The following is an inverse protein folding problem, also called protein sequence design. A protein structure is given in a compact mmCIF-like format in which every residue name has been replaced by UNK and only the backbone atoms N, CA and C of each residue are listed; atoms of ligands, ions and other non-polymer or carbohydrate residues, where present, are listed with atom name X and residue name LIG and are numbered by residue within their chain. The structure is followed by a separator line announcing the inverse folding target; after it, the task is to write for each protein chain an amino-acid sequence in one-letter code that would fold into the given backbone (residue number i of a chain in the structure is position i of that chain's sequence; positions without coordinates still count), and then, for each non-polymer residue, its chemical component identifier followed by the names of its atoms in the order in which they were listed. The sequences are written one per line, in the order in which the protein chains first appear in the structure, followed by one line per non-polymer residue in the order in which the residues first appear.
data_IF_062600670075
#
_entry.id   IF_062600670075
#
_cell.length_a   1.000
_cell.length_b   1.000
_cell.length_c   1.000
_cell.angle_alpha   90.00
_cell.angle_beta   90.00
_cell.angle_gamma   90.00
#
_symmetry.space_group_name_H-M   'P 1'
#
loop_
_entity.id
_entity.type
_entity.pdbx_description
1 polymer ?
#
# COMPACT_ATOMS: atom_id res chain seq x y z
N UNK A 1 22.81 60.25 -9.55
CA UNK A 1 21.74 59.75 -8.70
C UNK A 1 20.60 60.13 -9.18
N UNK A 2 19.37 58.47 -9.43
CA UNK A 2 19.00 58.38 -9.87
C UNK A 2 17.52 58.66 -8.97
N UNK A 3 17.07 59.52 -9.14
CA UNK A 3 15.33 60.16 -8.07
C UNK A 3 14.66 58.79 -8.59
N UNK A 4 14.10 57.90 -7.66
CA UNK A 4 12.84 57.22 -8.26
C UNK A 4 11.46 57.91 -7.56
N UNK A 5 11.18 58.58 -8.74
CA UNK A 5 9.65 59.04 -8.69
C UNK A 5 8.46 58.11 -7.82
N UNK A 6 7.87 57.93 -6.81
CA UNK A 6 6.82 57.09 -6.12
C UNK A 6 6.44 57.36 -7.52
N UNK A 7 5.75 55.61 -7.70
CA UNK A 7 4.58 55.32 -8.83
C UNK A 7 3.35 55.84 -7.98
N UNK A 8 2.82 56.44 -9.06
CA UNK A 8 1.10 56.52 -9.01
C UNK A 8 0.29 55.10 -8.63
N UNK A 9 -0.51 55.13 -7.62
CA UNK A 9 -1.47 54.12 -7.81
C UNK A 9 -1.87 54.64 -9.08
N UNK A 10 -2.15 52.97 -9.72
CA UNK A 10 -3.37 53.32 -10.77
C UNK A 10 -4.74 52.50 -10.04
N UNK A 11 -5.48 52.54 -11.08
CA UNK A 11 -6.62 52.09 -10.79
C UNK A 11 -6.74 50.99 -11.19
N UNK A 12 -7.46 49.70 -10.77
CA UNK A 12 -7.46 48.18 -11.25
C UNK A 12 -7.87 47.76 -12.58
N UNK A 13 -9.15 48.63 -12.71
CA UNK A 13 -10.16 48.75 -13.85
C UNK A 13 -9.72 49.45 -15.09
N UNK A 14 -8.84 50.44 -14.77
CA UNK A 14 -8.12 51.47 -15.75
C UNK A 14 -7.24 50.47 -16.89
N UNK A 15 -6.82 48.80 -16.01
CA UNK A 15 -5.85 47.91 -16.86
C UNK A 15 -7.07 47.54 -17.87
N UNK A 16 -6.29 47.11 -19.06
CA UNK A 16 -7.08 46.40 -20.08
C UNK A 16 -7.07 44.81 -19.42
N UNK A 17 -8.39 44.55 -20.28
CA UNK A 17 -8.61 43.14 -19.09
C UNK A 17 -7.35 42.14 -19.29
N UNK A 18 -6.78 41.82 -20.60
CA UNK A 18 -5.54 41.00 -20.74
C UNK A 18 -4.86 41.33 -19.58
N UNK A 19 -4.24 42.56 -19.30
CA UNK A 19 -3.63 42.25 -17.85
C UNK A 19 -4.52 42.11 -16.85
N UNK A 20 -5.49 42.59 -16.92
CA UNK A 20 -6.21 42.27 -15.61
C UNK A 20 -5.83 40.58 -15.27
N UNK A 21 -6.57 39.47 -16.42
CA UNK A 21 -6.24 38.36 -16.48
C UNK A 21 -4.97 38.36 -16.18
N UNK A 22 -3.94 38.24 -16.98
CA UNK A 22 -2.32 38.51 -15.97
C UNK A 22 -2.18 38.50 -14.87
N UNK A 23 -2.63 39.00 -14.27
CA UNK A 23 -2.62 39.73 -12.78
C UNK A 23 -3.46 38.46 -11.88
N UNK A 24 -4.56 37.91 -12.20
CA UNK A 24 -5.16 36.89 -11.73
C UNK A 24 -4.53 35.62 -11.91
N UNK A 25 -3.88 35.31 -13.43
CA UNK A 25 -3.13 34.19 -13.74
C UNK A 25 -2.00 34.04 -12.95
N UNK A 26 -0.98 35.48 -12.41
CA UNK A 26 0.08 35.29 -11.38
C UNK A 26 -0.31 34.77 -9.61
N UNK A 27 -1.47 35.74 -9.51
CA UNK A 27 -1.88 35.71 -8.30
C UNK A 27 -2.78 34.56 -7.49
N UNK A 28 -3.63 33.88 -8.62
CA UNK A 28 -4.30 33.11 -7.92
C UNK A 28 -4.74 31.75 -8.79
N UNK A 29 -3.92 31.42 -10.02
CA UNK A 29 -3.28 30.26 -10.87
C UNK A 29 -1.53 29.65 -10.76
N UNK A 30 -0.75 30.53 -10.06
CA UNK A 30 0.55 29.96 -10.26
C UNK A 30 0.52 29.02 -8.93
N UNK A 31 1.39 27.95 -8.99
CA UNK A 31 1.04 26.80 -8.35
C UNK A 31 2.92 26.60 -8.11
N UNK A 32 2.93 26.15 -6.75
CA UNK A 32 4.12 26.05 -6.73
C UNK A 32 5.12 24.39 -7.31
N UNK A 33 5.98 23.97 -7.53
CA UNK A 33 6.32 22.64 -9.00
C UNK A 33 6.48 22.00 -6.97
N UNK A 34 7.33 22.44 -6.15
CA UNK A 34 7.56 21.48 -5.05
C UNK A 34 6.05 21.20 -4.25
N UNK A 35 5.85 20.08 -3.78
CA UNK A 35 5.10 19.81 -3.08
C UNK A 35 5.27 19.40 -1.37
N UNK A 36 4.34 20.32 -0.89
CA UNK A 36 4.62 19.62 0.75
C UNK A 36 4.44 18.39 1.51
N UNK A 37 4.65 17.55 2.37
CA UNK A 37 4.21 16.43 2.70
C UNK A 37 3.35 17.09 3.96
N UNK A 38 1.87 16.72 3.66
CA UNK A 38 1.17 17.08 5.03
C UNK A 38 1.93 16.27 6.18
N UNK A 39 2.30 16.94 7.49
CA UNK A 39 1.94 16.51 8.56
C UNK A 39 1.06 15.05 9.05
N UNK A 40 -0.06 15.28 8.72
CA UNK A 40 -1.41 14.38 9.13
C UNK A 40 -1.30 13.33 8.37
N UNK A 41 -1.21 12.01 9.00
CA UNK A 41 -1.40 10.47 8.56
C UNK A 41 -1.76 10.04 7.36
N UNK A 42 -1.86 10.79 5.94
CA UNK A 42 -1.68 10.03 5.01
C UNK A 42 -0.71 10.25 4.35
N UNK A 43 0.96 9.79 4.54
CA UNK A 43 1.84 9.77 3.83
C UNK A 43 1.74 9.53 2.17
N UNK A 44 0.77 9.30 1.53
CA UNK A 44 0.91 9.19 0.09
C UNK A 44 0.41 10.54 -0.69
N UNK A 45 0.01 11.40 -0.05
CA UNK A 45 -0.83 12.67 -0.07
C UNK A 45 0.26 13.73 -0.11
N UNK A 46 0.79 14.54 -1.10
CA UNK A 46 1.60 15.82 -1.12
C UNK A 46 0.93 17.30 -1.19
N UNK A 47 0.75 18.18 -0.39
CA UNK A 47 0.20 19.42 -0.52
C UNK A 47 0.42 20.43 -1.63
N UNK A 48 -0.59 20.90 -2.36
CA UNK A 48 0.72 22.16 -3.71
C UNK A 48 0.23 23.10 -3.25
N UNK A 49 1.06 23.80 -2.84
CA UNK A 49 0.85 25.46 -2.57
C UNK A 49 0.80 26.68 -3.46
N UNK A 50 -0.09 27.89 -3.55
CA UNK A 50 -0.20 28.45 -4.34
C UNK A 50 1.06 29.29 -4.59
N UNK A 51 1.55 29.80 -5.69
CA UNK A 51 2.79 30.59 -5.60
C UNK A 51 2.59 31.68 -4.88
N UNK A 52 1.49 32.30 -5.09
CA UNK A 52 1.00 33.24 -4.48
C UNK A 52 -0.46 33.28 -3.98
N UNK A 53 -0.49 33.58 -2.16
CA UNK A 53 -1.72 33.53 -1.74
C UNK A 53 -2.33 34.56 -1.21
N UNK A 54 -3.09 35.70 -2.75
CA UNK A 54 -3.39 36.45 -2.49
C UNK A 54 -5.07 36.54 -2.73
N UNK A 55 -5.45 35.85 -1.42
CA UNK A 55 -6.96 35.84 -1.55
C UNK A 55 -7.78 36.73 -0.71
N UNK A 56 -6.80 37.86 -0.65
CA UNK A 56 -7.20 39.60 -0.27
C UNK A 56 -7.95 39.96 -1.32
N UNK A 57 -7.65 39.19 -2.71
CA UNK A 57 -8.54 39.86 -3.95
C UNK A 57 -9.38 39.68 -4.06
N UNK A 58 -10.38 38.86 -3.59
CA UNK A 58 -11.39 38.44 -3.76
C UNK A 58 -12.64 39.48 -2.43
N UNK A 59 -12.03 39.94 -1.84
CA UNK A 59 -12.77 40.85 -0.80
C UNK A 59 -12.54 42.51 -1.14
N UNK A 60 -12.13 42.74 -2.02
CA UNK A 60 -11.85 44.12 -2.91
C UNK A 60 -12.76 44.64 -3.49
N UNK A 61 -13.79 43.98 -4.48
CA UNK A 61 -14.76 44.83 -5.39
C UNK A 61 -15.80 43.43 -6.01
N UNK A 62 -16.92 43.15 -5.80
CA UNK A 62 -17.89 42.22 -6.40
C UNK A 62 -17.53 42.22 -8.05
N UNK A 63 -17.03 42.81 -8.94
CA UNK A 63 -16.69 42.95 -10.07
C UNK A 63 -15.31 42.06 -10.23
N UNK A 64 -14.17 42.62 -9.48
CA UNK A 64 -13.11 41.91 -9.41
C UNK A 64 -13.13 40.42 -9.16
N UNK A 65 -13.95 40.04 -8.01
CA UNK A 65 -14.43 39.09 -7.05
C UNK A 65 -15.12 37.59 -8.59
N UNK A 66 -15.83 38.28 -9.57
CA UNK A 66 -16.53 37.83 -10.12
C UNK A 66 -15.90 37.03 -11.47
N UNK A 67 -15.20 38.43 -11.57
CA UNK A 67 -13.97 38.32 -13.34
C UNK A 67 -13.06 37.31 -12.19
N UNK A 68 -12.42 37.67 -11.42
CA UNK A 68 -10.83 36.92 -10.47
C UNK A 68 -11.83 35.19 -10.50
N UNK A 69 -12.89 34.75 -10.14
CA UNK A 69 -13.13 33.73 -10.06
C UNK A 69 -13.75 33.00 -11.31
N UNK A 70 -14.49 33.41 -12.26
CA UNK A 70 -14.11 33.21 -13.29
C UNK A 70 -13.43 32.21 -14.23
N UNK A 71 -12.15 33.44 -14.06
CA UNK A 71 -10.55 33.03 -14.39
C UNK A 71 -10.25 32.24 -13.72
N UNK A 72 -10.08 31.85 -12.43
CA UNK A 72 -9.65 30.82 -11.50
C UNK A 72 -10.04 29.40 -11.66
N UNK A 73 -11.47 29.42 -12.08
CA UNK A 73 -12.54 28.34 -12.07
C UNK A 73 -11.94 27.32 -13.44
N UNK A 74 -11.88 28.77 -14.91
CA UNK A 74 -11.49 28.03 -15.93
C UNK A 74 -10.20 27.68 -16.47
N UNK A 75 -9.24 28.41 -15.50
CA UNK A 75 -8.20 28.24 -15.40
C UNK A 75 -7.27 26.95 -15.21
N UNK A 76 -7.66 27.08 -13.87
CA UNK A 76 -7.42 25.88 -12.41
C UNK A 76 -8.52 24.41 -12.67
N UNK A 77 -9.43 24.54 -12.98
CA UNK A 77 -10.16 23.40 -13.67
C UNK A 77 -10.31 22.65 -11.96
N UNK A 78 -10.57 22.89 -10.82
CA UNK A 78 -10.67 22.28 -9.74
C UNK A 78 -11.56 20.92 -9.87
N UNK A 79 -10.87 19.75 -8.98
CA UNK A 79 -11.76 18.62 -9.27
C UNK A 79 -11.67 18.21 -7.50
N UNK A 80 -12.84 17.40 -7.53
CA UNK A 80 -13.81 17.76 -6.10
C UNK A 80 -13.36 15.78 -6.22
N UNK A 81 -12.83 15.31 -5.22
CA UNK A 81 -12.67 13.63 -5.10
C UNK A 81 -12.94 13.39 -3.79
N UNK A 82 -14.05 12.27 -3.96
CA UNK A 82 -14.82 11.74 -2.35
C UNK A 82 -14.64 10.47 -2.64
N UNK A 83 -13.98 9.59 -1.41
CA UNK A 83 -14.14 8.56 -1.17
C UNK A 83 -14.57 7.64 0.36
N UNK A 84 -15.26 7.00 -0.24
CA UNK A 84 -16.45 6.24 1.10
C UNK A 84 -16.29 4.70 1.37
N UNK A 85 -16.01 4.58 2.34
CA UNK A 85 -16.31 3.06 2.74
C UNK A 85 -14.22 2.15 2.15
N UNK A 86 -13.17 2.97 2.20
CA UNK A 86 -12.36 3.01 1.65
C UNK A 86 -11.12 3.54 2.26
N UNK A 87 -10.08 2.63 2.45
CA UNK A 87 -9.16 3.10 3.16
C UNK A 87 -7.89 3.90 2.35
N UNK A 88 -8.10 5.27 2.36
CA UNK A 88 -7.06 5.90 1.62
C UNK A 88 -5.54 5.42 1.57
N UNK A 89 -5.03 5.07 2.53
CA UNK A 89 -3.74 5.23 2.66
C UNK A 89 -3.46 3.63 2.15
N UNK A 90 -4.30 2.67 1.40
CA UNK A 90 -4.01 1.55 0.95
C UNK A 90 -4.38 2.05 -1.13
N UNK A 91 -5.39 2.91 -0.65
CA UNK A 91 -5.75 3.51 -2.20
C UNK A 91 -4.74 3.89 -3.25
N UNK A 92 -3.59 4.67 -3.11
CA UNK A 92 -2.43 4.86 -3.94
C UNK A 92 -1.20 3.71 -3.91
N UNK A 93 -0.81 3.37 -5.11
CA UNK A 93 0.18 2.85 -5.52
C UNK A 93 1.48 3.82 -4.87
N UNK A 94 1.57 4.93 -4.80
CA UNK A 94 2.70 5.63 -4.52
C UNK A 94 2.36 6.96 -3.97
N UNK A 95 3.67 7.50 -3.44
CA UNK A 95 3.37 8.46 -2.88
C UNK A 95 3.84 9.65 -3.60
N UNK A 96 3.15 11.22 -3.28
CA UNK A 96 3.30 12.22 -4.04
C UNK A 96 2.39 12.57 -4.78
N UNK A 97 0.39 11.86 -4.25
CA UNK A 97 -0.02 12.36 -5.33
C UNK A 97 -1.00 14.08 -5.03
N UNK A 98 -0.47 14.74 -5.49
CA UNK A 98 -0.55 16.29 -5.41
C UNK A 98 -2.43 16.43 -5.23
N UNK A 99 -2.65 17.49 -4.12
CA UNK A 99 -3.79 17.83 -3.89
C UNK A 99 -3.57 19.17 -2.76
N UNK A 100 -4.87 19.88 -3.46
CA UNK A 100 -4.58 20.81 -2.59
C UNK A 100 -5.28 21.51 -1.47
N UNK A 101 -6.15 20.43 -0.60
CA UNK A 101 -6.49 20.37 0.64
C UNK A 101 -7.20 18.93 0.69
N UNK A 102 -7.18 18.35 1.43
CA UNK A 102 -8.06 16.98 2.62
C UNK A 102 -9.10 17.47 3.39
N UNK A 103 -9.10 18.90 3.79
CA UNK A 103 -10.03 19.30 4.85
C UNK A 103 -11.45 19.23 4.29
N UNK A 104 -11.76 18.26 4.87
CA UNK A 104 -13.62 17.91 4.69
C UNK A 104 -14.44 19.31 4.30
N UNK A 105 -14.05 20.13 5.38
CA UNK A 105 -14.43 21.49 5.38
C UNK A 105 -14.19 22.23 4.60
N UNK A 106 -13.32 22.93 4.59
CA UNK A 106 -12.70 24.07 3.11
C UNK A 106 -13.35 23.01 1.54
N UNK A 107 -13.19 21.72 1.56
CA UNK A 107 -13.80 21.07 0.60
C UNK A 107 -15.02 21.33 0.00
N UNK A 108 -16.17 21.50 1.28
CA UNK A 108 -17.66 21.64 0.84
C UNK A 108 -18.01 22.66 1.06
N UNK A 109 -17.30 23.72 1.45
CA UNK A 109 -17.66 25.07 1.49
C UNK A 109 -17.27 25.65 -0.16
N UNK A 110 -16.28 25.01 -0.91
CA UNK A 110 -16.01 25.16 -2.15
C UNK A 110 -16.42 25.20 -3.48
N UNK A 111 -17.66 26.00 -3.68
CA UNK A 111 -18.13 25.48 -4.95
C UNK A 111 -18.34 25.69 -6.19
N UNK A 112 -16.89 26.09 -6.75
CA UNK A 112 -15.98 26.62 -7.75
C UNK A 112 -15.11 24.90 -8.41
N UNK A 113 -15.68 23.85 -8.19
CA UNK A 113 -15.19 22.71 -8.82
C UNK A 113 -15.71 22.32 -10.45
N UNK A 114 -15.08 21.98 -11.17
CA UNK A 114 -15.65 21.65 -12.32
C UNK A 114 -16.42 20.00 -12.48
N UNK A 115 -15.89 19.24 -11.75
CA UNK A 115 -16.11 18.01 -11.62
C UNK A 115 -15.67 16.83 -10.23
N UNK A 116 -16.69 16.45 -9.96
CA UNK A 116 -16.47 15.81 -8.75
C UNK A 116 -16.75 14.15 -9.18
N UNK A 117 -15.73 13.70 -8.55
CA UNK A 117 -15.35 12.05 -8.84
C UNK A 117 -15.73 11.35 -7.63
N UNK A 118 -16.63 10.47 -7.15
CA UNK A 118 -17.04 9.59 -5.63
C UNK A 118 -16.51 8.46 -5.98
N UNK A 119 -15.53 8.04 -5.32
CA UNK A 119 -15.39 6.24 -5.38
C UNK A 119 -15.72 5.78 -4.16
N UNK A 120 -16.90 4.49 -4.09
CA UNK A 120 -17.87 4.10 -3.44
C UNK A 120 -17.31 3.11 -2.98
N UNK A 121 -17.13 2.11 -1.85
CA UNK A 121 -17.19 0.88 -1.43
C UNK A 121 -18.38 -0.17 -1.53
N UNK A 122 -18.87 -0.93 -2.40
CA UNK A 122 -20.12 -1.65 -2.00
C UNK A 122 -20.38 -2.06 -0.76
N UNK A 123 -21.59 -1.87 -0.11
CA UNK A 123 -21.66 -1.73 1.24
C UNK A 123 -22.01 -3.58 1.26
N UNK A 124 -21.51 -4.30 1.95
CA UNK A 124 -22.34 -5.43 2.42
C UNK A 124 -22.78 -6.01 3.47
N UNK A 125 -23.15 -4.99 4.76
CA UNK A 125 -23.82 -4.94 5.78
C UNK A 125 -24.20 -3.74 5.80
N UNK A 126 -25.51 -2.93 6.08
CA UNK A 126 -25.73 -2.02 7.20
C UNK A 126 -25.13 -1.58 8.67
N UNK A 127 -23.88 -1.98 8.71
CA UNK A 127 -23.31 -1.13 10.32
C UNK A 127 -23.24 0.31 10.20
N UNK A 128 -23.97 0.49 11.09
CA UNK A 128 -24.01 1.70 11.54
C UNK A 128 -22.83 2.66 12.15
N UNK A 129 -21.80 1.28 11.73
CA UNK A 129 -20.58 2.16 12.23
C UNK A 129 -19.75 2.00 11.15
N UNK A 130 -19.26 3.37 10.75
CA UNK A 130 -18.15 3.54 9.47
C UNK A 130 -17.92 3.19 8.10
N UNK A 131 -18.57 4.29 7.37
CA UNK A 131 -17.94 4.81 6.24
C UNK A 131 -17.50 6.39 6.50
N UNK A 132 -15.99 6.19 7.01
CA UNK A 132 -15.31 6.87 6.97
C UNK A 132 -14.97 7.87 5.40
N UNK A 133 -15.94 9.04 5.12
CA UNK A 133 -15.65 9.89 3.79
C UNK A 133 -14.58 10.32 3.98
N UNK A 134 -14.03 10.79 2.99
CA UNK A 134 -12.59 11.14 2.80
C UNK A 134 -12.92 12.09 1.58
N UNK A 135 -12.55 13.48 1.65
CA UNK A 135 -12.69 14.69 0.48
C UNK A 135 -11.33 15.21 0.31
N UNK A 136 -11.29 15.52 -1.02
CA UNK A 136 -9.98 16.45 -1.36
C UNK A 136 -10.31 16.86 -2.49
N UNK A 137 -9.66 17.64 -3.12
CA UNK A 137 -9.99 19.33 -3.78
C UNK A 137 -8.37 19.09 -4.30
N UNK A 138 -8.24 18.47 -5.73
CA UNK A 138 -6.95 19.25 -6.69
C UNK A 138 -7.19 19.14 -7.74
N UNK A 139 -5.73 19.73 -8.75
CA UNK A 139 -6.44 20.45 -10.02
C UNK A 139 -6.89 19.30 -10.58
N UNK A 140 -7.54 19.75 -12.34
CA UNK A 140 -7.58 18.79 -13.25
C UNK A 140 -5.97 18.46 -14.16
N UNK A 141 -4.99 19.35 -14.01
CA UNK A 141 -3.46 19.22 -14.60
C UNK A 141 -2.73 17.78 -13.40
N UNK A 142 -3.55 17.47 -12.29
CA UNK A 142 -2.84 16.45 -11.42
C UNK A 142 -3.71 15.29 -11.49
N UNK A 143 -5.31 15.25 -11.93
CA UNK A 143 -5.84 14.02 -12.17
C UNK A 143 -5.51 12.82 -12.78
N UNK A 144 -4.25 12.81 -14.15
CA UNK A 144 -3.70 11.86 -14.40
C UNK A 144 -3.01 10.73 -13.51
N UNK A 145 -2.20 12.14 -12.43
CA UNK A 145 -1.19 11.34 -11.49
C UNK A 145 -2.01 10.64 -10.55
N UNK A 146 -3.42 11.16 -9.77
CA UNK A 146 -4.05 10.38 -9.41
C UNK A 146 -4.20 8.73 -9.93
N UNK A 147 -5.03 9.24 -11.28
CA UNK A 147 -5.90 7.93 -11.94
C UNK A 147 -4.87 7.21 -12.39
N UNK A 148 -3.60 7.04 -12.29
CA UNK A 148 -2.36 6.40 -12.48
C UNK A 148 -2.28 5.75 -11.09
N UNK A 149 -2.04 6.36 -9.99
CA UNK A 149 -2.17 5.65 -8.67
C UNK A 149 -2.78 5.00 -8.12
N UNK A 150 -4.56 4.93 -8.75
CA UNK A 150 -5.86 4.41 -8.00
C UNK A 150 -4.80 3.25 -7.70
N UNK A 151 -5.02 2.33 -6.92
CA UNK A 151 -5.22 0.83 -6.38
C UNK A 151 -6.59 0.67 -6.14
N UNK A 152 -7.50 0.61 -6.77
CA UNK A 152 -8.87 0.31 -6.72
C UNK A 152 -8.98 -1.24 -6.43
N UNK A 153 -8.25 -1.99 -6.87
CA UNK A 153 -8.10 -3.85 -6.35
C UNK A 153 -7.77 -3.78 -4.87
N UNK A 154 -6.38 -3.46 -4.37
CA UNK A 154 -6.11 -3.33 -3.51
C UNK A 154 -6.88 -2.58 -2.29
N UNK A 155 -8.02 -1.83 -2.42
CA UNK A 155 -8.91 -1.61 -1.29
C UNK A 155 -10.14 -2.55 -1.28
N UNK A 156 -10.06 -3.27 -2.32
CA UNK A 156 -11.49 -4.05 -2.52
C UNK A 156 -11.17 -5.12 -1.38
N UNK A 157 -10.14 -5.79 -1.33
CA UNK A 157 -9.05 -7.08 -1.21
C UNK A 157 -10.01 -7.97 0.00
N UNK A 158 -10.29 -6.94 0.82
CA UNK A 158 -11.26 -7.37 2.15
C UNK A 158 -13.56 -7.91 1.46
N UNK A 159 -13.39 -6.52 0.79
CA UNK A 159 -15.20 -7.03 -0.14
C UNK A 159 -14.58 -9.09 -0.65
N UNK A 160 -13.59 -8.61 -1.34
CA UNK A 160 -13.38 -9.84 -2.23
C UNK A 160 -12.55 -11.02 -2.08
N UNK A 161 -12.74 -11.16 -0.56
CA UNK A 161 -12.24 -11.87 0.48
C UNK A 161 -12.18 -13.36 -0.19
N UNK A 162 -13.40 -13.68 -1.22
CA UNK A 162 -13.50 -14.98 -2.24
C UNK A 162 -13.46 -14.74 -3.20
N UNK A 163 -13.09 -15.73 -4.27
CA UNK A 163 -12.58 -15.47 -6.03
C UNK A 163 -14.05 -16.02 -6.41
N UNK A 164 -15.18 -16.36 -5.97
CA UNK A 164 -17.08 -16.61 -6.22
C UNK A 164 -17.69 -14.97 -6.62
N UNK A 165 -16.90 -14.29 -5.29
CA UNK A 165 -18.14 -12.63 -5.56
C UNK A 165 -16.81 -11.64 -6.14
N UNK A 166 -16.57 -10.80 -7.07
CA UNK A 166 -15.65 -10.03 -7.36
C UNK A 166 -17.03 -8.98 -7.44
N UNK A 167 -16.99 -8.86 -6.04
CA UNK A 167 -17.45 -6.79 -6.09
C UNK A 167 -16.11 -6.15 -7.05
N UNK A 168 -17.14 -5.15 -7.17
CA UNK A 168 -16.02 -3.69 -8.01
C UNK A 168 -16.89 -2.43 -6.59
N UNK A 169 -15.45 -1.70 -7.26
CA UNK A 169 -16.07 -0.14 -6.52
C UNK A 169 -17.19 0.58 -7.41
N UNK A 170 -18.02 1.28 -6.48
CA UNK A 170 -19.17 2.31 -7.49
C UNK A 170 -18.66 3.28 -7.95
N UNK A 171 -18.47 4.05 -8.74
CA UNK A 171 -17.59 5.34 -9.17
C UNK A 171 -18.83 6.27 -9.78
N UNK A 172 -18.87 7.53 -9.58
CA UNK A 172 -19.78 8.36 -10.02
C UNK A 172 -19.32 9.52 -10.46
N UNK A 173 -18.97 10.41 -11.54
CA UNK A 173 -18.58 11.74 -11.82
C UNK A 173 -19.67 12.46 -12.16
N UNK A 174 -19.69 13.92 -11.82
CA UNK A 174 -20.47 14.98 -12.19
C UNK A 174 -19.84 15.75 -12.06
N UNK A 175 -20.41 16.48 -13.37
CA UNK A 175 -19.89 17.88 -13.96
C UNK A 175 -20.77 18.62 -13.32
N UNK A 176 -20.48 19.80 -12.88
CA UNK A 176 -21.13 21.29 -12.07
C UNK A 176 -21.61 21.72 -12.54
N UNK A 177 -23.01 21.59 -12.97
CA UNK A 177 -23.85 22.88 -13.91
C UNK A 177 -24.05 24.29 -13.55
N UNK A 178 -23.30 24.81 -12.75
CA UNK A 178 -22.84 26.01 -12.39
C UNK A 178 -22.11 26.52 -13.32
N UNK A 179 -21.12 25.65 -13.83
CA UNK A 179 -20.56 25.61 -15.11
C UNK A 179 -20.81 25.60 -16.52
N UNK A 180 -22.11 25.00 -16.83
CA UNK A 180 -22.52 24.18 -17.91
C UNK A 180 -21.40 25.01 -19.22
N UNK A 181 -21.65 26.47 -19.41
CA UNK A 181 -21.80 27.12 -20.19
C UNK A 181 -20.01 27.19 -20.74
N UNK A 182 -19.02 26.87 -19.77
CA UNK A 182 -17.68 26.29 -19.70
C UNK A 182 -17.33 24.56 -20.93
N UNK A 183 -18.68 24.05 -20.58
CA UNK A 183 -18.38 22.15 -21.16
C UNK A 183 -18.39 22.38 -22.64
N UNK A 184 -17.21 22.88 -23.25
CA UNK A 184 -16.92 22.32 -24.73
C UNK A 184 -16.71 20.44 -24.68
N UNK A 185 -16.84 19.91 -25.89
CA UNK A 185 -17.14 18.86 -26.18
C UNK A 185 -15.32 19.12 -25.50
N UNK A 186 -14.11 19.41 -26.13
CA UNK A 186 -13.04 19.55 -25.71
C UNK A 186 -12.62 19.38 -24.03
N UNK A 187 -13.55 20.38 -23.43
CA UNK A 187 -13.13 20.47 -22.21
C UNK A 187 -13.82 19.22 -21.25
N UNK A 188 -14.89 18.65 -21.95
CA UNK A 188 -15.30 17.17 -21.29
C UNK A 188 -14.27 16.05 -21.48
N UNK A 189 -13.78 16.21 -23.24
CA UNK A 189 -12.84 14.84 -23.18
C UNK A 189 -11.32 15.07 -22.47
N UNK A 190 -11.06 16.51 -22.28
CA UNK A 190 -10.17 16.35 -21.73
C UNK A 190 -10.37 16.28 -20.07
N UNK A 191 -11.58 16.43 -19.57
CA UNK A 191 -11.57 15.85 -18.39
C UNK A 191 -11.96 14.54 -17.98
N UNK A 192 -12.36 14.18 -18.47
CA UNK A 192 -12.66 12.34 -18.54
C UNK A 192 -11.61 11.80 -19.08
N UNK A 193 -10.69 11.84 -20.04
CA UNK A 193 -9.32 10.97 -20.88
C UNK A 193 -8.85 10.65 -19.56
N UNK A 194 -8.16 11.54 -18.79
CA UNK A 194 -7.04 10.85 -17.65
C UNK A 194 -8.03 9.02 -16.79
N UNK A 195 -9.24 9.07 -17.11
CA UNK A 195 -10.19 8.35 -16.31
C UNK A 195 -10.75 7.57 -17.13
N UNK A 196 -10.63 7.55 -18.40
CA UNK A 196 -10.86 6.65 -19.96
C UNK A 196 -9.82 5.76 -19.97
N UNK A 197 -8.71 6.31 -20.32
CA UNK A 197 -7.05 5.53 -20.35
C UNK A 197 -5.92 4.86 -18.94
N UNK A 198 -6.45 5.66 -17.78
CA UNK A 198 -5.66 5.22 -16.64
C UNK A 198 -6.53 4.15 -15.98
N UNK A 199 -7.78 4.33 -15.73
CA UNK A 199 -8.33 3.49 -15.33
C UNK A 199 -9.76 1.89 -15.65
N UNK A 200 -9.19 0.87 -14.93
CA UNK A 200 -9.93 -0.07 -15.75
C UNK A 200 -10.65 -1.00 -14.20
N UNK A 201 -11.25 -1.62 -14.98
CA UNK A 201 -12.24 -2.78 -13.98
C UNK A 201 -13.07 -2.02 -13.26
N UNK A 202 -13.63 -1.44 -13.78
CA UNK A 202 -15.13 -0.37 -12.70
C UNK A 202 -16.41 -0.09 -13.47
N UNK A 203 -17.10 -1.56 -13.93
CA UNK A 203 -18.13 -1.85 -14.15
C UNK A 203 -19.13 -0.52 -13.99
N UNK A 204 -19.25 -0.28 -12.54
CA UNK A 204 -20.14 0.57 -11.70
C UNK A 204 -19.70 2.33 -12.19
N UNK A 205 -20.15 2.52 -13.12
CA UNK A 205 -19.52 3.72 -13.65
C UNK A 205 -20.85 4.38 -13.75
N UNK A 206 -20.80 5.65 -13.35
CA UNK A 206 -22.22 6.45 -13.78
C UNK A 206 -21.60 7.89 -13.77
N UNK A 207 -21.76 8.50 -15.01
CA UNK A 207 -21.77 9.80 -15.35
C UNK A 207 -22.74 10.75 -15.11
N UNK A 208 -22.90 11.87 -14.82
CA UNK A 208 -24.40 12.54 -15.08
C UNK A 208 -23.44 14.66 -14.94
N UNK A 209 -24.77 15.60 -15.60
CA UNK A 209 -24.17 16.87 -15.50
C UNK A 209 -24.21 17.28 -17.01
N UNK A 210 -23.72 17.99 -16.98
CA UNK A 210 -23.99 18.55 -18.68
C UNK A 210 -22.48 18.25 -19.35
N UNK A 211 -23.04 17.13 -19.48
CA UNK A 211 -21.82 16.18 -20.33
C UNK A 211 -22.50 15.71 -21.65
N UNK A 212 -22.20 15.50 -22.38
CA UNK A 212 -22.35 14.75 -24.25
C UNK A 212 -22.40 13.37 -23.43
N UNK A 213 -23.24 12.83 -23.67
CA UNK A 213 -23.98 11.71 -23.83
C UNK A 213 -23.67 10.18 -24.44
N UNK A 214 -22.48 10.82 -26.00
CA UNK A 214 -22.13 10.01 -26.45
C UNK A 214 -20.72 9.00 -26.03
N UNK A 215 -19.73 10.52 -25.67
CA UNK A 215 -18.39 10.65 -24.42
C UNK A 215 -18.78 10.14 -23.51
N UNK A 216 -19.54 9.89 -22.91
CA UNK A 216 -20.14 9.71 -21.27
C UNK A 216 -19.81 8.15 -21.11
N UNK A 217 -20.83 7.54 -22.51
CA UNK A 217 -21.17 6.40 -22.79
C UNK A 217 -19.73 5.60 -23.12
N UNK A 218 -19.16 5.85 -23.96
CA UNK A 218 -17.89 5.88 -24.46
C UNK A 218 -16.67 5.35 -23.07
N UNK A 219 -16.85 6.38 -22.32
CA UNK A 219 -15.82 6.65 -21.28
C UNK A 219 -16.18 5.54 -20.26
N UNK A 220 -17.62 5.23 -19.80
CA UNK A 220 -18.20 3.94 -19.08
C UNK A 220 -17.54 2.27 -19.74
N UNK A 221 -18.16 2.42 -20.88
CA UNK A 221 -18.18 1.00 -21.83
C UNK A 221 -15.93 1.01 -21.39
N UNK A 222 -15.03 2.12 -22.09
CA UNK A 222 -13.69 1.80 -21.86
C UNK A 222 -12.72 1.37 -20.26
N UNK A 223 -13.85 2.44 -19.54
CA UNK A 223 -13.32 1.92 -18.04
C UNK A 223 -13.67 0.48 -17.63
N UNK A 224 -15.25 -0.23 -17.34
CA UNK A 224 -15.65 -1.29 -17.32
C UNK A 224 -14.60 -2.03 -17.97
N UNK A 225 -14.36 -2.31 -18.98
CA UNK A 225 -12.97 -3.15 -19.21
C UNK A 225 -11.88 -3.83 -18.16
N UNK A 226 -12.20 -5.28 -18.00
CA UNK A 226 -11.07 -5.30 -17.29
C UNK A 226 -9.59 -5.16 -17.53
N UNK A 227 -8.92 -4.92 -16.64
CA UNK A 227 -7.27 -4.80 -16.54
C UNK A 227 -6.72 -5.61 -17.21
N UNK A 228 -6.78 -7.04 -16.80
CA UNK A 228 -5.98 -7.94 -17.56
C UNK A 228 -6.62 -8.86 -18.02
N UNK A 229 -6.70 -9.71 -19.09
CA UNK A 229 -7.71 -10.39 -20.36
C UNK A 229 -7.14 -11.67 -20.58
N UNK A 230 -5.69 -11.69 -20.51
CA UNK A 230 -5.11 -13.03 -21.16
C UNK A 230 -4.45 -13.32 -20.10
N UNK A 231 -4.70 -14.80 -19.46
CA UNK A 231 -3.96 -15.51 -18.83
C UNK A 231 -2.80 -15.61 -19.02
N UNK A 232 -2.26 -16.08 -19.99
CA UNK A 232 -0.79 -16.24 -20.47
C UNK A 232 0.43 -14.84 -19.98
N UNK A 233 -0.22 -13.83 -20.67
CA UNK A 233 0.66 -12.83 -20.74
C UNK A 233 0.66 -12.05 -19.09
N UNK A 234 -0.41 -12.08 -18.42
CA UNK A 234 -0.58 -11.91 -17.26
C UNK A 234 0.49 -12.53 -16.26
N UNK A 235 0.46 -13.91 -16.51
CA UNK A 235 1.64 -15.02 -15.93
C UNK A 235 2.56 -14.47 -16.06
N UNK A 236 3.27 -14.57 -17.41
CA UNK A 236 4.42 -14.30 -17.69
C UNK A 236 5.06 -12.68 -17.57
N UNK A 237 4.01 -11.55 -17.02
CA UNK A 237 4.54 -10.33 -16.40
C UNK A 237 4.91 -10.31 -15.40
N UNK A 238 4.20 -11.34 -14.43
CA UNK A 238 4.22 -11.59 -12.95
C UNK A 238 5.81 -12.24 -12.77
N UNK A 239 5.90 -13.28 -13.66
CA UNK A 239 6.99 -14.07 -13.85
C UNK A 239 8.49 -13.34 -14.47
N UNK A 240 8.28 -12.52 -14.63
CA UNK A 240 9.18 -11.46 -15.43
C UNK A 240 9.83 -10.79 -13.79
N UNK A 241 8.92 -10.52 -13.38
CA UNK A 241 9.02 -9.62 -12.03
C UNK A 241 10.08 -10.25 -10.74
N UNK A 242 9.76 -11.60 -10.87
CA UNK A 242 10.55 -12.65 -9.97
C UNK A 242 12.27 -13.06 -10.63
N UNK A 243 11.82 -13.09 -12.20
CA UNK A 243 13.23 -13.41 -12.31
C UNK A 243 14.12 -12.03 -12.57
N UNK A 244 13.75 -10.78 -12.68
CA UNK A 244 14.49 -9.75 -12.77
C UNK A 244 14.90 -9.76 -11.40
N UNK A 245 14.02 -9.79 -10.32
CA UNK A 245 14.21 -9.56 -8.58
C UNK A 245 15.24 -11.24 -8.25
N UNK A 246 15.53 -12.55 -8.91
CA UNK A 246 16.63 -13.28 -9.17
C UNK A 246 17.69 -12.95 -9.51
N UNK A 247 17.45 -12.21 -10.81
CA UNK A 247 18.99 -11.25 -11.22
C UNK A 247 19.20 -10.52 -10.01
N UNK A 248 18.84 -9.59 -10.09
CA UNK A 248 19.30 -8.43 -9.29
C UNK A 248 19.95 -8.99 -7.29
N UNK A 249 19.48 -9.89 -7.14
CA UNK A 249 19.84 -11.28 -5.75
C UNK A 249 20.72 -11.42 -5.99
N UNK A 250 21.40 -12.16 -7.52
CA UNK A 250 22.50 -12.83 -7.79
C UNK A 250 23.69 -11.55 -8.18
N UNK A 251 23.38 -10.44 -8.23
CA UNK A 251 24.45 -9.58 -8.11
C UNK A 251 24.34 -8.67 -6.80
N UNK A 252 24.35 -9.73 -5.72
CA UNK A 252 24.17 -8.87 -4.02
C UNK A 252 23.15 -7.36 -4.70
N UNK A 253 22.27 -6.73 -5.19
CA UNK A 253 21.57 -6.22 -5.20
C UNK A 253 20.23 -6.06 -4.60
N UNK A 254 19.95 -7.23 -3.48
CA UNK A 254 18.98 -7.53 -2.33
C UNK A 254 18.10 -6.75 -1.83
N UNK A 255 17.88 -4.99 -1.78
CA UNK A 255 17.08 -4.46 -1.83
C UNK A 255 16.11 -4.34 -3.36
N UNK A 256 16.88 -3.52 -4.76
CA UNK A 256 16.21 -3.66 -5.75
C UNK A 256 15.51 -5.42 -6.04
N UNK A 257 15.92 -6.42 -5.56
CA UNK A 257 15.07 -7.74 -5.71
C UNK A 257 13.69 -8.02 -5.07
N UNK A 258 14.08 -7.31 -3.66
CA UNK A 258 13.02 -6.96 -2.89
C UNK A 258 11.54 -6.54 -3.72
N UNK A 259 12.15 -5.46 -4.18
CA UNK A 259 11.32 -4.46 -4.63
C UNK A 259 10.67 -4.49 -6.14
N UNK A 260 11.39 -5.69 -7.02
CA UNK A 260 10.88 -6.19 -7.63
C UNK A 260 10.01 -6.94 -7.34
N UNK A 261 10.20 -8.20 -6.28
CA UNK A 261 9.42 -9.13 -5.96
C UNK A 261 8.15 -8.69 -5.13
N UNK A 262 8.18 -7.44 -4.75
CA UNK A 262 7.44 -6.56 -4.02
C UNK A 262 6.28 -6.52 -5.07
N UNK A 263 6.61 -5.82 -6.14
CA UNK A 263 5.86 -5.34 -7.30
C UNK A 263 5.21 -6.71 -7.91
N UNK A 264 6.06 -7.63 -8.34
CA UNK A 264 5.04 -8.84 -8.45
C UNK A 264 4.33 -9.54 -7.60
N UNK A 265 4.27 -9.09 -6.33
CA UNK A 265 3.48 -9.74 -5.55
C UNK A 265 2.23 -8.94 -5.68
N UNK A 266 2.52 -7.73 -5.13
CA UNK A 266 1.67 -6.89 -5.45
C UNK A 266 0.38 -6.80 -6.71
N UNK A 267 0.94 -7.32 -8.03
CA UNK A 267 0.31 -7.32 -9.40
C UNK A 267 -0.50 -8.63 -8.97
N UNK A 268 0.03 -9.72 -8.61
CA UNK A 268 -0.59 -10.85 -8.73
C UNK A 268 -1.72 -11.03 -7.68
N UNK A 269 -1.71 -9.99 -6.21
CA UNK A 269 -2.82 -10.26 -5.49
C UNK A 269 -3.73 -9.23 -6.28
N UNK A 270 -3.89 -7.80 -6.42
CA UNK A 270 -4.59 -7.06 -7.25
C UNK A 270 -4.91 -7.43 -8.32
N UNK A 271 -4.58 -8.41 -9.08
CA UNK A 271 -5.46 -9.28 -10.29
C UNK A 271 -6.35 -10.90 -9.46
N UNK A 272 -5.75 -11.23 -8.52
CA UNK A 272 -6.93 -12.08 -8.01
C UNK A 272 -7.86 -11.47 -7.41
N UNK A 273 -7.80 -10.06 -6.75
CA UNK A 273 -8.93 -9.30 -5.69
C UNK A 273 -9.96 -8.59 -7.14
N UNK A 274 -9.52 -8.43 -8.38
CA UNK A 274 -9.98 -7.56 -9.36
C UNK A 274 -11.33 -8.56 -9.97
N UNK A 275 -11.49 -7.60 -10.85
CA UNK A 275 -12.82 -8.04 -11.90
C UNK A 275 -12.28 -8.73 -12.69
N UNK A 276 -10.98 -8.52 -13.45
CA UNK A 276 -10.36 -10.08 -14.23
C UNK A 276 -10.24 -11.40 -14.02
N UNK A 277 -10.39 -11.35 -12.41
CA UNK A 277 -9.99 -12.98 -12.13
C UNK A 277 -11.32 -13.79 -12.26
N UNK A 278 -12.32 -13.31 -12.55
CA UNK A 278 -13.39 -14.34 -13.13
C UNK A 278 -12.98 -15.35 -14.50
N UNK A 279 -12.73 -14.06 -15.34
CA UNK A 279 -12.23 -14.28 -16.63
C UNK A 279 -11.37 -14.83 -16.85
N UNK A 280 -10.12 -14.48 -16.53
CA UNK A 280 -8.83 -14.96 -16.53
C UNK A 280 -8.64 -16.99 -16.26
N UNK A 281 -9.65 -16.87 -15.16
CA UNK A 281 -10.17 -18.32 -14.32
C UNK A 281 -11.03 -19.01 -15.48
N UNK A 282 -11.48 -18.48 -16.36
CA UNK A 282 -12.50 -18.86 -17.19
C UNK A 282 -11.90 -19.24 -18.32
N UNK A 283 -11.06 -18.67 -18.76
CA UNK A 283 -9.98 -18.62 -19.91
C UNK A 283 -8.83 -19.61 -19.93
N UNK A 284 -8.22 -19.38 -18.69
CA UNK A 284 -6.94 -20.08 -18.96
C UNK A 284 -6.94 -21.53 -17.56
N UNK A 285 -8.69 -21.53 -17.08
CA UNK A 285 -8.76 -22.89 -16.71
C UNK A 285 -7.45 -22.84 -15.30
N UNK A 286 -7.75 -24.83 -14.90
CA UNK A 286 -6.93 -25.24 -13.88
C UNK A 286 -5.20 -24.56 -13.51
N UNK A 287 -4.57 -24.78 -14.72
CA UNK A 287 -3.54 -24.23 -15.28
C UNK A 287 -2.09 -23.20 -14.68
N UNK A 288 -3.73 -22.28 -15.34
CA UNK A 288 -3.47 -20.79 -14.91
C UNK A 288 -3.93 -20.44 -13.16
N UNK A 289 -4.72 -21.12 -13.05
CA UNK A 289 -5.03 -20.94 -11.03
C UNK A 289 -3.54 -21.64 -10.63
N UNK A 290 -3.05 -22.96 -10.72
CA UNK A 290 -2.30 -23.94 -10.14
C UNK A 290 -0.88 -23.09 -10.16
N UNK A 291 -0.63 -22.55 -11.93
CA UNK A 291 0.89 -21.51 -11.54
C UNK A 291 0.65 -20.17 -10.86
N UNK A 292 -0.47 -19.62 -10.81
CA UNK A 292 -1.00 -18.09 -9.57
C UNK A 292 -0.76 -19.04 -8.50
N UNK A 293 -1.19 -20.26 -8.10
CA UNK A 293 -0.43 -20.89 -6.64
C UNK A 293 0.69 -20.87 -6.49
N UNK A 294 1.44 -20.93 -7.38
CA UNK A 294 3.08 -21.44 -7.16
C UNK A 294 3.51 -20.09 -7.62
N UNK A 295 3.33 -19.25 -8.61
CA UNK A 295 3.72 -17.72 -7.49
C UNK A 295 3.42 -16.92 -6.98
N UNK A 296 2.27 -17.59 -6.06
CA UNK A 296 1.94 -16.74 -4.76
C UNK A 296 3.13 -17.86 -3.39
N UNK A 297 3.32 -18.96 -3.66
CA UNK A 297 4.18 -19.48 -2.84
C UNK A 297 5.19 -19.16 -2.70
N UNK A 298 5.52 -18.78 -4.15
CA UNK A 298 7.18 -18.53 -4.35
C UNK A 298 7.75 -17.00 -4.09
N UNK A 299 6.90 -16.27 -4.14
CA UNK A 299 7.14 -14.80 -4.12
C UNK A 299 6.87 -14.66 -2.51
N UNK A 300 6.28 -15.04 -2.01
CA UNK A 300 6.37 -15.30 -0.29
C UNK A 300 7.36 -15.65 0.21
N UNK A 301 7.71 -16.82 -0.21
CA UNK A 301 9.18 -18.00 0.19
C UNK A 301 10.53 -16.86 -0.20
N UNK A 302 10.12 -15.90 -0.99
CA UNK A 302 11.66 -15.02 -1.84
C UNK A 302 11.46 -13.70 -0.88
N UNK A 303 10.17 -13.26 -0.34
CA UNK A 303 10.04 -12.20 0.60
C UNK A 303 11.17 -12.61 1.96
N UNK A 304 10.46 -14.22 2.17
CA UNK A 304 11.23 -14.13 4.03
C UNK A 304 12.37 -14.51 3.55
N UNK A 305 12.98 -15.07 2.37
CA UNK A 305 14.52 -15.16 1.79
C UNK A 305 15.38 -13.32 2.15
N UNK A 306 14.50 -12.95 1.50
CA UNK A 306 15.30 -11.16 1.77
C UNK A 306 15.50 -10.64 3.21
N UNK A 307 14.39 -11.07 4.41
CA UNK A 307 14.03 -10.44 5.54
C UNK A 307 15.11 -11.39 6.02
N UNK A 308 15.17 -12.36 5.81
CA UNK A 308 16.52 -13.06 6.62
C UNK A 308 17.56 -12.82 6.40
N UNK A 309 17.98 -12.45 5.10
CA UNK A 309 19.29 -12.16 4.70
C UNK A 309 19.36 -10.64 4.84
N UNK A 310 18.52 -10.14 5.28
CA UNK A 310 18.38 -8.10 6.15
C UNK A 310 19.00 -8.58 7.88
N UNK A 311 17.96 -9.42 8.19
CA UNK A 311 17.93 -9.77 9.28
C UNK A 311 19.83 -10.52 10.23
N UNK A 312 20.42 -11.06 9.54
CA UNK A 312 21.76 -11.66 8.89
C UNK A 312 23.18 -10.45 8.84
N UNK A 313 22.72 -9.21 7.99
CA UNK A 313 23.37 -8.35 8.42
C UNK A 313 23.78 -7.73 9.41
N UNK A 314 25.29 -7.14 9.51
CA UNK A 314 26.19 -7.60 10.71
C UNK A 314 26.13 -5.98 11.83
N UNK A 315 24.66 -5.53 11.11
CA UNK A 315 24.61 -3.77 11.32
C UNK A 315 22.97 -3.81 12.17
N UNK A 316 22.21 -4.94 11.71
CA UNK A 316 21.24 -4.96 12.19
C UNK A 316 20.67 -5.21 14.04
N UNK A 317 19.74 -3.94 14.51
CA UNK A 317 19.92 -3.96 15.82
C UNK A 317 18.57 -5.04 16.01
N UNK A 318 18.49 -5.68 17.78
CA UNK A 318 17.75 -6.63 18.08
C UNK A 318 16.03 -6.47 17.48
N UNK A 319 15.78 -5.01 17.73
CA UNK A 319 14.24 -4.99 17.79
C UNK A 319 13.85 -4.70 16.40
N UNK A 320 14.71 -4.36 15.28
CA UNK A 320 15.09 -4.60 13.71
C UNK A 320 14.82 -6.18 13.58
N UNK A 321 15.33 -7.13 14.08
CA UNK A 321 15.43 -8.40 13.59
C UNK A 321 14.26 -9.03 13.87
N UNK A 322 13.78 -8.59 15.15
CA UNK A 322 12.30 -9.06 15.19
C UNK A 322 11.21 -8.90 15.05
N UNK A 323 11.52 -7.83 14.35
CA UNK A 323 10.01 -6.76 13.48
C UNK A 323 10.36 -7.59 11.99
N UNK A 324 11.40 -8.07 11.09
CA UNK A 324 11.73 -8.71 9.76
C UNK A 324 11.79 -9.74 10.25
N UNK A 325 12.02 -10.82 11.43
CA UNK A 325 11.97 -12.24 11.47
C UNK A 325 9.89 -12.30 11.84
N UNK A 326 9.13 -11.49 12.41
CA UNK A 326 8.02 -11.73 12.58
C UNK A 326 7.33 -11.52 11.34
N UNK A 327 7.40 -10.75 10.36
CA UNK A 327 7.31 -10.85 8.72
C UNK A 327 7.52 -11.49 7.99
N UNK A 328 8.74 -12.22 8.42
CA UNK A 328 9.19 -13.21 7.10
C UNK A 328 8.19 -14.19 7.87
N UNK A 329 7.85 -14.93 9.14
CA UNK A 329 7.26 -16.01 9.86
C UNK A 329 5.76 -16.06 8.77
N UNK A 330 5.16 -14.34 8.93
CA UNK A 330 4.04 -14.47 8.49
C UNK A 330 3.46 -14.88 6.38
N UNK A 331 4.97 -14.38 6.34
CA UNK A 331 4.82 -14.71 4.64
C UNK A 331 5.08 -16.58 4.67
N UNK A 332 6.09 -17.30 5.49
CA UNK A 332 5.61 -18.29 5.68
C UNK A 332 4.33 -19.42 6.13
N UNK A 333 4.29 -18.84 6.68
CA UNK A 333 2.61 -19.00 7.12
C UNK A 333 2.06 -19.45 5.59
N UNK A 334 1.40 -17.83 4.90
CA UNK A 334 1.05 -17.97 3.53
C UNK A 334 1.74 -18.47 2.59
N UNK A 335 2.91 -19.31 2.86
CA UNK A 335 3.47 -20.57 2.08
C UNK A 335 2.86 -21.82 2.60
N UNK A 336 2.70 -21.97 3.77
CA UNK A 336 2.11 -23.33 4.44
C UNK A 336 0.62 -23.47 4.04
N UNK A 337 -0.01 -22.08 4.03
CA UNK A 337 -1.61 -21.80 3.61
C UNK A 337 -1.91 -21.70 2.59
N UNK A 338 -1.04 -21.63 1.13
CA UNK A 338 -1.24 -21.48 0.16
C UNK A 338 -2.09 -22.74 -0.90
N UNK A 339 -2.04 -23.94 -0.43
CA UNK A 339 -2.74 -25.35 -1.01
C UNK A 339 -4.09 -25.07 -0.80
N UNK A 340 -4.27 -24.65 0.71
CA UNK A 340 -5.39 -25.22 1.18
C UNK A 340 -6.31 -23.97 0.57
N UNK A 341 -6.08 -22.57 0.92
CA UNK A 341 -6.20 -21.62 0.10
C UNK A 341 -6.92 -21.37 -1.34
N UNK A 342 -5.72 -21.59 -1.81
CA UNK A 342 -6.25 -21.85 -3.32
C UNK A 342 -7.16 -23.10 -3.96
N UNK A 343 -7.32 -24.21 -3.30
CA UNK A 343 -8.00 -25.06 -3.08
C UNK A 343 -9.49 -24.99 -2.68
N UNK A 344 -9.59 -24.01 -1.85
CA UNK A 344 -10.90 -23.31 -0.95
C UNK A 344 -11.36 -22.68 -1.90
N UNK A 345 -10.73 -21.84 -2.49
CA UNK A 345 -11.20 -20.39 -3.19
C UNK A 345 -11.38 -20.75 -4.65
N UNK A 346 -10.08 -20.95 -5.34
CA UNK A 346 -10.42 -21.39 -6.89
C UNK A 346 -10.29 -22.55 -7.58
N UNK A 347 -10.81 -23.30 -6.44
CA UNK A 347 -10.76 -24.98 -6.89
C UNK A 347 -9.16 -25.57 -7.72
N UNK A 348 -8.47 -24.84 -7.06
CA UNK A 348 -6.92 -25.16 -7.23
C UNK A 348 -6.52 -27.17 -6.80
N UNK A 349 -5.57 -27.54 -7.62
CA UNK A 349 -5.19 -28.46 -7.27
C UNK A 349 -3.84 -29.00 -7.02
N UNK A 350 -2.82 -27.06 -6.90
CA UNK A 350 -1.52 -27.39 -6.33
C UNK A 350 -1.51 -27.63 -5.10
N UNK A 351 -0.05 -28.30 -4.98
CA UNK A 351 0.25 -28.66 -4.02
C UNK A 351 1.69 -28.24 -3.97
N UNK A 352 2.73 -27.66 -3.17
CA UNK A 352 4.25 -27.66 -3.07
C UNK A 352 4.59 -28.82 -3.39
N UNK A 353 5.67 -28.77 -3.92
CA UNK A 353 6.44 -30.08 -4.02
C UNK A 353 7.28 -30.63 -3.24
N UNK A 354 8.12 -31.50 -2.85
CA UNK A 354 9.43 -31.67 -1.80
C UNK A 354 9.90 -30.50 -1.85
N UNK A 355 10.74 -30.60 -2.81
CA UNK A 355 11.79 -29.43 -3.28
C UNK A 355 11.07 -27.99 -2.37
N UNK A 356 10.13 -27.29 -3.05
CA UNK A 356 9.10 -25.85 -2.28
C UNK A 356 9.30 -25.93 -0.79
N UNK A 357 8.82 -27.26 -0.19
CA UNK A 357 8.44 -27.67 1.11
C UNK A 357 9.66 -27.70 2.16
N UNK A 358 11.00 -28.10 1.71
CA UNK A 358 12.13 -28.36 1.69
C UNK A 358 12.48 -26.85 2.22
N UNK A 359 12.55 -26.32 1.13
CA UNK A 359 13.13 -24.50 1.06
C UNK A 359 12.01 -23.70 2.24
N UNK A 360 10.81 -24.06 2.26
CA UNK A 360 9.57 -23.65 3.42
C UNK A 360 10.34 -23.57 4.76
N UNK A 361 10.56 -24.84 5.08
CA UNK A 361 10.84 -25.19 6.62
C UNK A 361 12.07 -24.98 6.75
N UNK A 362 13.20 -25.43 5.91
CA UNK A 362 14.22 -24.33 6.27
C UNK A 362 14.45 -23.01 6.74
N UNK A 363 13.66 -22.60 5.34
CA UNK A 363 13.76 -21.08 6.01
C UNK A 363 12.95 -20.52 7.01
N UNK A 364 11.74 -21.39 7.88
CA UNK A 364 10.98 -21.46 8.81
C UNK A 364 12.28 -21.58 10.40
N UNK A 365 12.87 -22.80 10.09
CA UNK A 365 14.31 -22.89 11.38
C UNK A 365 14.65 -22.10 11.39
N UNK A 366 15.70 -21.18 10.44
CA UNK A 366 16.68 -20.18 10.10
C UNK A 366 15.93 -18.97 10.61
N UNK A 367 14.81 -18.61 10.34
CA UNK A 367 13.71 -17.46 10.92
C UNK A 367 14.20 -17.24 12.77
N UNK A 368 13.17 -18.45 12.91
CA UNK A 368 13.67 -18.75 14.20
C UNK A 368 15.02 -18.97 15.10
N UNK A 369 15.82 -19.34 14.49
CA UNK A 369 17.18 -19.22 15.28
C UNK A 369 17.69 -17.90 15.22
N UNK A 370 17.41 -17.02 14.17
CA UNK A 370 17.83 -15.48 13.61
C UNK A 370 17.20 -14.70 14.68
N UNK A 371 16.02 -15.24 14.99
CA UNK A 371 15.12 -14.18 15.71
C UNK A 371 15.75 -14.18 17.63
N UNK A 372 16.72 -15.94 17.53
CA UNK A 372 17.05 -16.12 19.35
C UNK A 372 15.85 -16.92 19.57
N UNK A 373 14.52 -17.08 19.19
CA UNK A 373 13.42 -17.77 19.87
C UNK A 373 13.16 -18.50 20.84
N UNK A 374 13.32 -18.56 21.84
CA UNK A 374 14.18 -19.44 22.46
C UNK A 374 13.29 -20.69 23.22
N UNK A 375 11.77 -20.07 22.56
CA UNK A 375 10.49 -20.90 23.08
C UNK A 375 9.98 -21.44 21.92
N UNK A 376 10.28 -21.06 20.65
CA UNK A 376 10.30 -22.08 19.68
C UNK A 376 11.59 -22.91 18.97
N UNK A 377 12.62 -22.89 20.17
CA UNK A 377 13.87 -24.18 19.85
C UNK A 377 13.24 -25.38 19.12
N UNK A 378 12.39 -26.38 19.90
CA UNK A 378 12.20 -27.35 19.50
C UNK A 378 11.80 -27.40 18.25
N UNK A 379 10.99 -26.49 17.86
CA UNK A 379 9.79 -26.49 16.52
C UNK A 379 10.99 -25.94 15.82
N UNK A 380 11.99 -25.14 15.96
CA UNK A 380 13.34 -25.29 14.66
C UNK A 380 13.84 -26.83 14.50
N UNK A 381 14.05 -27.13 15.45
CA UNK A 381 14.68 -28.32 15.59
C UNK A 381 13.72 -29.49 14.56
N UNK A 382 12.65 -29.50 14.82
CA UNK A 382 11.94 -30.06 14.05
C UNK A 382 12.18 -29.89 12.78
N UNK A 383 11.69 -28.51 12.38
CA UNK A 383 11.22 -28.28 11.28
C UNK A 383 12.19 -28.22 10.05
N UNK A 384 13.59 -28.14 10.52
CA UNK A 384 14.99 -28.00 9.97
C UNK A 384 15.56 -30.02 9.34
N UNK A 385 15.05 -30.80 10.54
CA UNK A 385 14.74 -32.07 10.33
C UNK A 385 14.33 -32.57 9.22
N UNK A 386 13.02 -31.84 9.17
CA UNK A 386 11.54 -31.85 7.90
C UNK A 386 12.35 -31.82 6.37
N UNK A 387 12.69 -30.51 6.91
CA UNK A 387 13.59 -30.06 5.66
C UNK A 387 14.90 -30.79 5.42
N UNK A 388 15.62 -31.34 5.86
CA UNK A 388 16.66 -31.92 5.02
C UNK A 388 16.46 -33.67 5.04
N UNK A 389 15.18 -34.29 5.83
CA UNK A 389 14.28 -35.52 5.14
C UNK A 389 14.03 -35.58 3.44
N UNK A 390 13.06 -34.06 3.23
CA UNK A 390 12.69 -33.68 2.45
C UNK A 390 13.50 -33.51 0.47
N UNK A 391 15.00 -32.85 1.59
CA UNK A 391 16.33 -32.38 0.46
C UNK A 391 17.03 -32.69 1.05
N UNK A 392 17.87 -34.14 1.29
CA UNK A 392 18.99 -34.43 1.53
C UNK A 392 20.22 -34.29 0.74
N UNK A 393 20.27 -33.86 -0.13
CA UNK A 393 21.14 -33.25 -0.88
C UNK A 393 21.72 -31.97 -0.85
N UNK A 394 20.74 -31.44 -0.34
CA UNK A 394 20.81 -30.07 0.13
C UNK A 394 22.21 -29.43 0.93
N UNK A 395 23.22 -28.97 0.35
CA UNK A 395 24.38 -28.40 1.28
C UNK A 395 23.83 -27.22 2.12
N UNK A 396 23.02 -26.80 2.03
CA UNK A 396 22.37 -25.22 2.78
C UNK A 396 21.54 -25.49 3.71
N UNK A 397 20.60 -26.48 3.04
CA UNK A 397 19.50 -27.70 4.58
C UNK A 397 20.66 -28.13 5.64
N UNK A 398 21.63 -28.49 4.84
CA UNK A 398 22.99 -29.34 6.07
C UNK A 398 23.66 -28.40 6.93
N UNK A 399 24.10 -27.19 6.29
CA UNK A 399 24.87 -26.17 7.06
C UNK A 399 24.04 -25.31 8.05
N UNK A 400 22.78 -25.28 7.48
CA UNK A 400 21.55 -24.62 8.56
C UNK A 400 21.21 -25.89 9.44
N UNK A 401 21.33 -26.71 9.91
CA UNK A 401 21.12 -27.99 10.41
C UNK A 401 21.84 -27.89 11.03
N UNK A 402 23.09 -27.76 11.09
CA UNK A 402 24.42 -27.91 12.18
C UNK A 402 24.26 -26.95 12.83
N UNK A 403 23.71 -25.43 12.01
CA UNK A 403 23.70 -24.09 12.93
C UNK A 403 22.55 -24.40 13.77
N UNK A 404 21.04 -24.79 13.41
CA UNK A 404 20.10 -25.03 14.38
C UNK A 404 20.38 -25.90 15.87
N UNK A 405 21.54 -27.00 15.38
CA UNK A 405 21.69 -27.87 16.27
C UNK A 405 22.24 -27.30 17.37
N UNK A 406 23.78 -26.59 17.25
CA UNK A 406 24.84 -25.85 17.95
C UNK A 406 23.84 -24.75 18.70
N UNK A 407 22.72 -24.16 18.19
CA UNK A 407 21.91 -23.45 18.74
C UNK A 407 21.09 -23.74 19.54
N UNK A 408 20.63 -24.82 19.54
CA UNK A 408 19.54 -25.37 20.30
C UNK A 408 20.39 -25.97 21.90
N UNK A 409 22.07 -26.50 20.81
CA UNK A 409 22.53 -26.87 22.37
C UNK A 409 23.27 -25.74 23.73
N UNK A 410 23.58 -24.54 23.22
CA UNK A 410 23.82 -23.39 23.42
C UNK A 410 22.84 -23.42 24.56
N UNK A 411 21.18 -22.69 24.23
CA UNK A 411 20.22 -22.93 24.86
C UNK A 411 20.07 -23.70 25.90
N UNK A 412 20.18 -25.09 25.92
CA UNK A 412 20.24 -26.13 26.99
C UNK A 412 21.09 -26.36 27.85
N UNK A 413 22.56 -26.02 27.31
CA UNK A 413 23.74 -25.32 28.64
C UNK A 413 23.10 -24.67 29.28
N UNK A 414 22.69 -23.11 28.56
CA UNK A 414 22.42 -21.99 29.37
C UNK A 414 20.64 -21.99 30.45
N UNK A 415 20.24 -22.98 29.70
CA UNK A 415 18.98 -23.17 31.31
C UNK A 415 19.44 -24.40 32.41
N UNK A 416 20.76 -25.04 31.76
CA UNK A 416 20.92 -26.38 32.86
C UNK A 416 22.11 -24.88 33.92
N UNK A 417 22.76 -24.22 33.41
CA UNK A 417 23.65 -23.32 34.25
C UNK A 417 22.72 -22.34 35.07
N UNK A 418 21.19 -22.29 34.72
CA UNK A 418 20.20 -20.82 34.94
C UNK A 418 19.74 -22.01 36.31
N UNK A 419 19.26 -22.95 35.88
CA UNK A 419 18.88 -23.92 36.90
C UNK A 419 19.34 -24.62 38.14
N UNK A 420 21.04 -24.75 37.83
CA UNK A 420 22.53 -25.12 38.72
C UNK A 420 22.25 -23.82 39.91
N UNK A 421 22.15 -22.69 39.15
CA UNK A 421 22.44 -21.33 39.96
C UNK A 421 21.24 -20.67 40.79
N UNK A 422 20.31 -21.60 40.64
CA UNK A 422 18.77 -21.37 41.69
C UNK A 422 18.39 -22.35 42.41
N UNK A 423 19.12 -23.74 42.11
CA UNK A 423 19.44 -24.61 43.15
C UNK A 423 20.43 -24.71 43.92
N UNK A 424 21.66 -23.32 43.68
CA UNK A 424 22.42 -23.32 44.44
C UNK A 424 21.82 -22.10 45.22
N UNK A 425 21.42 -20.92 44.92
CA UNK A 425 20.68 -19.50 45.90
C UNK A 425 19.44 -20.05 46.86
N UNK A 426 18.91 -21.50 46.19
CA UNK A 426 17.86 -22.00 46.93
C UNK A 426 18.43 -23.05 48.34
N UNK A 427 19.88 -23.41 48.03
CA UNK A 427 20.76 -23.79 49.05
C UNK A 427 21.48 -23.23 49.67
N UNK A 428 21.83 -21.94 49.61
CA UNK A 428 22.60 -20.93 50.45
C UNK A 428 21.03 -20.47 50.88
N UNK A 429 19.87 -19.94 51.00
CA UNK A 429 19.30 -19.44 51.59
C UNK A 429 18.45 -20.37 52.43
N UNK A 430 18.26 -21.58 51.71
CA UNK A 430 17.97 -22.78 53.55
C UNK A 430 19.06 -22.60 54.34
N UNK A 431 20.63 -22.89 54.03
CA UNK A 431 21.36 -22.69 54.83
C UNK A 431 21.70 -21.60 55.83
N UNK A 432 21.19 -20.41 55.27
CA UNK A 432 20.82 -19.14 55.69
C UNK A 432 19.68 -18.90 57.17
N UNK A 433 18.72 -19.21 57.06
CA UNK A 433 17.73 -19.77 57.97
C UNK A 433 17.99 -20.66 58.74
N UNK A 434 19.16 -21.94 58.63
CA UNK A 434 19.33 -22.69 59.45
C UNK A 434 20.45 -22.34 60.30
N UNK A 435 21.02 -21.34 60.06
CA UNK A 435 22.36 -20.85 60.81
C UNK A 435 21.70 -19.49 61.78
N UNK A 436 20.83 -18.72 61.81
CA UNK A 436 19.77 -18.02 62.02
C UNK A 436 19.01 -18.79 63.15
N UNK A 437 18.50 -19.59 63.26
CA UNK A 437 18.05 -20.59 64.46
C UNK A 437 18.89 -21.16 65.07
N UNK A 438 19.56 -21.61 64.45
CA UNK A 438 20.77 -22.26 65.72
C UNK A 438 21.37 -21.27 66.58
N UNK A 439 21.12 -19.79 65.74
CA UNK A 439 21.75 -19.01 66.50
C UNK A 439 21.06 -18.37 67.37
N UNK A 440 20.01 -18.27 67.44
CA UNK A 440 18.91 -18.17 68.35
C UNK A 440 18.66 -18.87 69.18
N UNK A 441 18.46 -20.15 69.35
CA UNK A 441 18.93 -21.34 70.07
C UNK A 441 20.01 -21.60 71.02
N UNK A 442 20.86 -21.19 70.16
CA UNK A 442 22.87 -20.82 71.00
C UNK A 442 22.61 -19.45 72.37
N UNK A 443 21.31 -18.51 71.54
CA UNK A 443 21.63 -17.59 72.76
C UNK A 443 20.19 -17.78 74.00
N UNK A 444 19.66 -18.52 73.59
CA UNK A 444 18.69 -19.08 74.64
C UNK A 444 19.05 -20.02 75.50
N UNK A 445 20.36 -20.42 75.32
CA UNK A 445 21.37 -21.37 76.38
C UNK A 445 22.25 -20.87 77.34
N UNK A 446 22.31 -19.45 77.02
CA UNK A 446 23.13 -19.12 77.91
C UNK A 446 22.05 -17.71 78.72
#
# INVERSE_FOLDING_TARGET
MSSFQPAQPFRFFDLPGEIRNNIYDLLLCSWNNELEQAPDMISKLSRRRPAYASTALFHTNKQIYAEASDYMIKRNQFVRITCRGLDVRKLFLAEGVPVITTDARKVSLFNGYVMHMTLSKPAFSPSAFQFAEFEMMMLRADLPVLCAQLDVESVMADANSTTSEHASIHASIRFNCAHSRFFTTKVQERLLNPVATLLRGIPNLSISGPVDTTLAEAVKHEIAGPRWTDPDATLEEIGMGVDVGKRQWQQDNIYAAAESWAYAMRTLERMRHSSSWIGLHKVGGEKFVNKTADLHFTLNLLHAQFLQADMSRHQVQGPLVQRNGRIALHHLHKCETASARFAQHAAATWTPSNQQTAKMLFRHARCLRLMKDSASRVKAVTLIEEAAALAPTDLAIRDEKDLVFMWNAELEELQRSVAERVSESATAERSSVWTVVISVFAQLAS
#
